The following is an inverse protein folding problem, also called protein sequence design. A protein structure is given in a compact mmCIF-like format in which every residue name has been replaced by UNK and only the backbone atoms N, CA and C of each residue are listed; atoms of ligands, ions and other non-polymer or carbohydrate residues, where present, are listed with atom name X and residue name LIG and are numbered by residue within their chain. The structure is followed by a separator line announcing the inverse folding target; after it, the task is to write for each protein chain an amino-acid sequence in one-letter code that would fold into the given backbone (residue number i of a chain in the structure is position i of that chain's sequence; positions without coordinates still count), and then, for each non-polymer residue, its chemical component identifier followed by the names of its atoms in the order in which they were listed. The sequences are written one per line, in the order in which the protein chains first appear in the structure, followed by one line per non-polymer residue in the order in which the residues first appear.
data_IF_275964513578
#
_entry.id   IF_275964513578
#
_cell.length_a   1.000
_cell.length_b   1.000
_cell.length_c   1.000
_cell.angle_alpha   90.00
_cell.angle_beta   90.00
_cell.angle_gamma   90.00
#
_symmetry.space_group_name_H-M   'P 1'
#
loop_
_entity.id
_entity.type
_entity.pdbx_description
1 polymer ?
#
# COMPACT_ATOMS: atom_id res chain seq x y z
N UNK A 1 -17.00 -24.00 31.56
CA UNK A 1 -15.63 -24.00 30.90
C UNK A 1 -16.25 -24.27 29.41
N UNK A 2 -16.72 -25.46 29.08
CA UNK A 2 -17.55 -25.92 27.57
C UNK A 2 -18.56 -25.66 26.91
N UNK A 3 -19.77 -25.00 28.04
CA UNK A 3 -20.59 -23.36 27.80
C UNK A 3 -20.43 -21.96 27.39
N UNK A 4 -19.26 -21.94 28.07
CA UNK A 4 -18.61 -20.60 27.77
C UNK A 4 -17.96 -20.29 26.52
N UNK A 5 -17.49 -21.54 25.80
CA UNK A 5 -16.87 -21.26 24.36
C UNK A 5 -17.72 -21.47 23.43
N UNK A 6 -18.68 -21.91 23.48
CA UNK A 6 -20.01 -22.15 22.96
C UNK A 6 -20.55 -20.74 22.58
N UNK A 7 -20.44 -19.81 23.55
CA UNK A 7 -21.37 -18.72 23.69
C UNK A 7 -20.59 -17.36 23.01
N UNK A 8 -18.98 -17.44 23.58
CA UNK A 8 -18.27 -17.05 22.69
C UNK A 8 -17.97 -16.92 21.17
N UNK A 9 -18.08 -18.13 20.63
CA UNK A 9 -18.01 -18.86 19.38
C UNK A 9 -19.37 -18.27 18.65
N UNK A 10 -20.57 -17.96 19.08
CA UNK A 10 -21.80 -17.75 18.99
C UNK A 10 -21.98 -16.18 18.76
N UNK A 11 -21.11 -15.15 19.69
CA UNK A 11 -20.89 -14.21 19.33
C UNK A 11 -20.20 -13.87 18.70
N UNK A 12 -19.20 -14.29 18.22
CA UNK A 12 -18.02 -13.70 17.17
C UNK A 12 -18.44 -13.88 16.20
N UNK A 13 -19.09 -14.98 15.77
CA UNK A 13 -19.79 -15.48 14.41
C UNK A 13 -20.98 -13.94 14.24
N UNK A 14 -21.57 -13.95 15.25
CA UNK A 14 -23.19 -12.89 15.24
C UNK A 14 -22.43 -11.34 14.97
N UNK A 15 -21.52 -11.07 16.08
CA UNK A 15 -21.27 -9.36 15.62
C UNK A 15 -19.55 -9.47 14.88
N UNK A 16 -18.82 -11.00 14.46
CA UNK A 16 -18.28 -10.73 13.19
C UNK A 16 -19.24 -10.66 11.75
N UNK A 17 -20.38 -11.29 11.93
CA UNK A 17 -21.34 -11.27 10.88
C UNK A 17 -21.94 -9.97 10.69
N UNK A 18 -22.28 -9.34 11.41
CA UNK A 18 -23.18 -8.11 11.35
C UNK A 18 -22.04 -7.08 11.13
N UNK A 19 -20.81 -6.82 11.58
CA UNK A 19 -19.94 -6.13 11.38
C UNK A 19 -19.32 -5.91 9.95
N UNK A 20 -18.91 -7.56 9.17
CA UNK A 20 -18.47 -7.15 7.95
C UNK A 20 -20.01 -6.89 7.07
N UNK A 21 -21.01 -7.01 7.51
CA UNK A 21 -22.38 -6.71 6.40
C UNK A 21 -21.85 -5.09 6.39
N UNK A 22 -22.03 -4.25 7.84
CA UNK A 22 -21.80 -3.10 8.06
C UNK A 22 -20.52 -2.81 7.43
N UNK A 23 -20.04 -3.01 7.13
CA UNK A 23 -18.81 -2.36 6.13
C UNK A 23 -18.71 -2.72 4.96
N UNK A 24 -19.38 -3.65 4.00
CA UNK A 24 -19.80 -4.07 2.71
C UNK A 24 -20.84 -2.42 3.12
N UNK A 25 -21.86 -1.85 3.83
CA UNK A 25 -22.51 -1.25 3.53
C UNK A 25 -21.89 -0.19 3.45
N UNK A 26 -20.64 0.24 4.20
CA UNK A 26 -20.19 1.49 4.55
C UNK A 26 -19.03 1.87 3.27
N UNK A 27 -18.78 0.31 2.37
CA UNK A 27 -17.63 0.52 1.44
C UNK A 27 -18.74 0.96 0.64
N UNK A 28 -19.44 0.38 -0.09
CA UNK A 28 -20.89 0.63 -1.27
C UNK A 28 -21.27 2.10 -1.07
N UNK A 29 -21.43 2.47 0.23
CA UNK A 29 -21.99 3.97 -0.17
C UNK A 29 -20.27 5.44 -0.30
N UNK A 30 -19.82 4.70 0.32
CA UNK A 30 -17.82 5.36 -0.12
C UNK A 30 -17.76 5.15 -1.67
N UNK A 31 -18.47 4.78 -2.19
CA UNK A 31 -18.18 4.43 -3.70
C UNK A 31 -16.55 3.35 -4.39
N UNK A 32 -16.81 2.84 -5.60
CA UNK A 32 -15.66 2.10 -6.12
C UNK A 32 -14.36 2.91 -6.53
N UNK A 33 -14.47 4.17 -6.59
CA UNK A 33 -13.55 5.36 -7.05
C UNK A 33 -12.77 5.18 -5.86
N UNK A 34 -12.98 5.39 -4.59
CA UNK A 34 -11.89 5.44 -3.88
C UNK A 34 -11.23 4.24 -3.41
N UNK A 35 -11.34 2.94 -3.59
CA UNK A 35 -10.44 1.84 -3.26
C UNK A 35 -10.30 1.06 -4.40
N UNK A 36 -10.52 1.66 -5.67
CA UNK A 36 -10.06 0.67 -6.75
C UNK A 36 -9.08 1.58 -7.71
N UNK A 37 -8.25 2.69 -6.67
CA UNK A 37 -7.18 3.56 -7.19
C UNK A 37 -5.97 2.89 -6.25
N UNK A 38 -6.66 2.61 -4.77
CA UNK A 38 -5.30 2.36 -3.62
C UNK A 38 -4.80 1.09 -4.65
N UNK A 39 -3.32 0.65 -4.25
CA UNK A 39 -3.06 -0.78 -4.63
C UNK A 39 -3.47 -1.75 -3.40
N UNK A 40 -4.43 -2.61 -3.48
CA UNK A 40 -4.63 -3.40 -2.21
C UNK A 40 -3.60 -4.03 -1.25
N UNK A 41 -2.90 -3.98 -1.80
CA UNK A 41 -1.41 -4.26 -1.16
C UNK A 41 -1.12 -2.75 0.50
N UNK A 42 -1.66 -1.75 -0.48
CA UNK A 42 -1.41 -0.11 0.30
C UNK A 42 -2.45 0.08 1.99
N UNK A 43 -3.94 -0.95 1.22
CA UNK A 43 -5.06 -1.09 2.20
C UNK A 43 -4.83 -1.57 3.03
N UNK A 44 -3.93 -2.90 3.16
CA UNK A 44 -3.65 -3.89 4.11
C UNK A 44 -2.81 -3.26 4.85
N UNK A 45 -1.87 -2.84 4.32
CA UNK A 45 -0.85 -2.25 5.26
C UNK A 45 -1.32 -0.71 5.85
N UNK A 46 -2.24 -0.20 5.67
CA UNK A 46 -3.00 1.29 6.64
C UNK A 46 -3.70 0.39 7.34
N UNK A 47 -4.47 -0.97 6.87
CA UNK A 47 -5.29 -1.00 8.45
C UNK A 47 -4.63 -1.78 9.27
N UNK A 48 -3.24 -2.78 9.53
CA UNK A 48 -2.17 -3.15 10.07
C UNK A 48 -1.75 -2.37 10.62
N UNK A 49 -1.44 -0.93 10.51
CA UNK A 49 -0.65 0.26 11.20
C UNK A 49 -2.01 0.79 12.33
N UNK A 50 -3.17 0.81 11.51
CA UNK A 50 -4.41 1.59 12.21
C UNK A 50 -4.53 0.28 13.57
N UNK A 51 -4.38 -0.99 12.84
CA UNK A 51 -4.96 -1.67 14.28
C UNK A 51 -4.00 -2.00 15.15
N UNK A 52 -2.22 -1.78 15.28
CA UNK A 52 -1.13 -1.72 15.57
C UNK A 52 -1.39 -0.51 16.54
N UNK A 53 -1.42 0.66 16.36
CA UNK A 53 -1.46 1.45 17.23
C UNK A 53 -3.01 1.70 17.84
N UNK A 54 -3.44 1.28 17.65
CA UNK A 54 -5.31 0.40 18.52
C UNK A 54 -4.43 0.00 19.51
N UNK A 55 -3.85 -1.17 19.68
CA UNK A 55 -3.14 -1.90 20.51
C UNK A 55 -2.47 -1.43 21.15
N UNK A 56 -1.46 -0.43 21.20
CA UNK A 56 -0.94 0.29 21.60
C UNK A 56 -1.11 0.96 23.00
N UNK A 57 -2.58 1.68 22.23
CA UNK A 57 -3.19 2.74 22.98
C UNK A 57 -4.09 2.20 23.90
N UNK A 58 -4.47 0.62 23.65
CA UNK A 58 -6.03 0.42 24.59
C UNK A 58 -5.58 -1.01 25.37
N UNK A 59 -3.83 -1.41 24.94
CA UNK A 59 -2.97 -2.62 25.81
C UNK A 59 -2.27 -1.83 26.83
N UNK A 60 -2.51 -1.61 27.94
CA UNK A 60 -1.66 -1.74 29.23
C UNK A 60 -0.15 -2.60 29.12
N UNK A 61 -0.99 -3.43 28.88
CA UNK A 61 0.60 -4.82 28.66
C UNK A 61 1.74 -4.73 27.58
N UNK A 62 1.68 -3.49 26.63
CA UNK A 62 2.69 -3.35 25.70
C UNK A 62 3.18 -2.38 26.05
N UNK A 63 4.50 -2.23 26.39
CA UNK A 63 5.45 -1.41 26.67
C UNK A 63 5.48 -0.39 25.38
N UNK A 64 5.63 1.08 25.91
CA UNK A 64 5.98 1.84 24.86
C UNK A 64 7.03 1.43 23.84
N UNK A 65 8.07 0.89 24.38
CA UNK A 65 9.41 0.48 23.68
C UNK A 65 9.04 -0.30 22.43
N UNK A 66 8.08 -1.48 22.70
CA UNK A 66 7.34 -2.57 21.58
C UNK A 66 6.72 -1.93 20.73
N UNK A 67 5.75 -1.37 21.48
CA UNK A 67 5.12 0.01 20.51
C UNK A 67 5.57 0.44 19.71
N UNK A 68 6.72 0.90 19.96
CA UNK A 68 7.49 1.79 19.14
C UNK A 68 7.94 1.11 17.68
N UNK A 69 8.73 -0.33 18.44
CA UNK A 69 9.61 -1.19 17.82
C UNK A 69 8.16 -1.92 16.46
N UNK A 70 7.28 -1.99 16.91
CA UNK A 70 5.87 -2.35 16.19
C UNK A 70 5.79 -1.34 15.05
N UNK A 71 5.83 -0.39 15.14
CA UNK A 71 5.66 0.94 14.39
C UNK A 71 6.98 1.03 13.42
N UNK A 72 8.07 1.14 14.00
CA UNK A 72 9.14 1.53 12.86
C UNK A 72 9.34 0.21 11.69
N UNK A 73 9.17 -1.47 12.10
CA UNK A 73 9.05 -2.50 11.79
C UNK A 73 8.05 -2.24 10.66
N UNK A 74 6.77 -1.86 10.59
CA UNK A 74 5.77 -1.90 10.13
C UNK A 74 5.81 -0.44 8.83
N UNK A 75 6.73 0.24 9.28
CA UNK A 75 6.86 1.70 8.38
C UNK A 75 8.25 0.78 7.41
N UNK A 76 9.34 0.14 7.94
CA UNK A 76 10.32 -0.25 6.88
C UNK A 76 9.81 -1.55 6.71
N UNK A 77 8.52 -2.16 6.65
CA UNK A 77 7.73 -3.00 5.34
C UNK A 77 7.28 -2.43 4.79
N UNK A 78 6.73 -1.31 4.90
CA UNK A 78 5.85 -0.86 3.83
C UNK A 78 7.22 0.03 3.14
N UNK A 79 7.70 0.90 3.66
CA UNK A 79 8.68 0.94 2.56
C UNK A 79 9.23 0.00 1.72
N UNK A 80 9.45 -0.93 2.16
CA UNK A 80 10.18 -2.29 1.40
C UNK A 80 9.12 -3.09 0.11
N UNK A 81 7.75 -2.81 0.45
CA UNK A 81 6.99 -3.08 -0.11
C UNK A 81 6.10 -2.14 -1.11
N UNK A 82 6.40 -0.85 -0.95
CA UNK A 82 6.02 0.35 -1.78
C UNK A 82 6.52 0.51 -3.12
N UNK A 83 7.31 -0.30 -3.91
CA UNK A 83 7.88 -0.56 -5.09
C UNK A 83 7.77 -2.17 -5.48
N UNK A 84 6.39 -2.62 -5.84
CA UNK A 84 6.25 -3.87 -6.22
C UNK A 84 6.03 -3.91 -7.91
N UNK A 85 6.78 -4.74 -7.95
CA UNK A 85 6.68 -5.05 -10.33
C UNK A 85 5.06 -4.87 -10.43
N UNK A 86 4.12 -4.90 -9.79
CA UNK A 86 2.66 -4.96 -10.47
C UNK A 86 2.22 -3.45 -10.22
N UNK A 87 2.94 -2.76 -9.36
CA UNK A 87 2.60 -1.09 -9.35
C UNK A 87 3.21 -0.63 -10.76
N UNK A 88 4.69 -1.09 -11.12
CA UNK A 88 5.62 -0.73 -12.22
C UNK A 88 4.68 -0.74 -13.48
N UNK A 89 4.13 -2.21 -13.82
CA UNK A 89 3.26 -2.53 -14.81
C UNK A 89 1.73 -1.55 -14.85
N UNK A 90 1.18 -1.24 -13.55
CA UNK A 90 0.06 -0.37 -13.35
C UNK A 90 0.23 0.80 -13.94
N UNK A 91 1.57 1.81 -13.36
CA UNK A 91 1.76 2.68 -13.82
C UNK A 91 1.79 3.19 -15.38
N UNK A 92 2.76 2.00 -15.63
CA UNK A 92 3.28 1.99 -17.32
C UNK A 92 1.31 1.54 -18.32
N UNK A 93 0.82 1.41 -17.79
CA UNK A 93 -0.82 1.47 -18.31
C UNK A 93 -1.39 2.05 -18.39
N UNK A 94 -1.52 2.77 -16.99
CA UNK A 94 -2.07 4.05 -16.88
C UNK A 94 -1.83 5.63 -17.49
N UNK A 95 -0.49 5.06 -17.63
CA UNK A 95 0.14 6.27 -19.31
C UNK A 95 0.14 5.92 -20.69
N UNK A 96 -0.98 4.75 -20.84
CA UNK A 96 -1.62 4.35 -22.52
C UNK A 96 -0.59 3.00 -22.89
N UNK A 97 0.55 3.21 -21.95
CA UNK A 97 1.64 1.85 -22.26
C UNK A 97 1.07 0.67 -22.56
N UNK A 98 1.01 -0.09 -23.41
CA UNK A 98 0.88 -1.58 -23.23
C UNK A 98 2.08 -2.38 -23.54
N UNK A 99 3.17 -1.86 -23.40
CA UNK A 99 4.74 -2.97 -23.71
C UNK A 99 5.15 -1.95 -22.89
N UNK A 100 5.99 -2.72 -22.19
CA UNK A 100 7.18 -2.46 -21.55
C UNK A 100 8.82 -1.89 -22.20
N UNK A 101 8.57 -2.81 -23.26
CA UNK A 101 9.60 -2.06 -24.07
C UNK A 101 9.35 -0.83 -24.88
N UNK A 102 8.47 -0.37 -24.75
CA UNK A 102 8.52 1.12 -25.31
C UNK A 102 8.45 2.05 -24.01
N UNK A 103 8.99 1.72 -22.41
CA UNK A 103 9.34 2.66 -21.97
C UNK A 103 10.99 2.66 -21.44
N UNK A 104 11.33 3.88 -21.72
CA UNK A 104 12.52 4.33 -21.31
C UNK A 104 13.34 4.11 -19.85
N UNK A 105 12.05 4.45 -18.77
CA UNK A 105 12.53 4.31 -17.93
C UNK A 105 11.13 4.82 -16.49
N UNK A 106 11.30 4.16 -15.61
CA UNK A 106 10.16 4.50 -14.89
C UNK A 106 10.75 4.94 -13.37
N UNK A 107 10.95 5.96 -12.80
CA UNK A 107 11.04 7.00 -11.75
C UNK A 107 10.37 6.85 -10.61
N UNK A 108 10.85 6.39 -9.40
CA UNK A 108 10.10 6.45 -8.16
C UNK A 108 10.13 7.86 -7.37
N UNK A 109 9.59 8.68 -7.31
CA UNK A 109 9.39 10.46 -6.80
C UNK A 109 9.49 10.08 -5.31
N UNK A 110 9.86 11.07 -4.50
CA UNK A 110 9.97 11.29 -3.31
C UNK A 110 8.91 10.79 -2.41
N UNK A 111 7.77 11.60 -3.38
CA UNK A 111 6.14 11.20 -2.82
C UNK A 111 5.91 9.86 -2.93
N UNK A 112 6.84 9.01 -3.15
CA UNK A 112 6.17 7.81 -3.70
C UNK A 112 5.51 7.58 -4.91
N UNK A 113 5.00 8.26 -6.24
CA UNK A 113 4.44 8.41 -7.17
C UNK A 113 5.45 7.48 -8.01
N UNK A 114 5.40 7.10 -9.11
CA UNK A 114 5.85 6.62 -10.53
C UNK A 114 5.74 7.35 -11.46
N UNK A 115 6.66 7.86 -11.79
CA UNK A 115 6.62 8.93 -13.25
C UNK A 115 7.36 7.66 -13.89
N UNK A 116 6.51 8.00 -15.34
CA UNK A 116 7.05 6.60 -16.47
C UNK A 116 7.03 7.60 -17.85
N UNK A 117 8.59 7.17 -17.96
CA UNK A 117 9.06 8.13 -19.30
C UNK A 117 9.08 7.00 -20.83
N UNK A 118 8.34 7.84 -21.79
CA UNK A 118 8.32 6.54 -22.77
C UNK A 118 9.77 7.10 -23.50
N UNK A 119 10.10 5.97 -24.67
CA UNK A 119 11.33 5.85 -25.58
C UNK A 119 11.25 7.50 -26.32
N UNK A 120 10.17 7.57 -27.28
CA UNK A 120 9.68 8.94 -27.85
C UNK A 120 9.72 10.43 -26.93
N UNK A 121 9.60 10.44 -25.81
CA UNK A 121 9.52 11.67 -24.75
C UNK A 121 11.19 11.60 -24.13
N UNK A 122 12.11 10.99 -24.02
CA UNK A 122 12.60 10.91 -23.14
C UNK A 122 13.77 12.22 -23.41
N UNK A 123 14.15 12.36 -24.32
CA UNK A 123 15.15 13.62 -24.64
C UNK A 123 16.29 13.37 -24.50
N UNK A 124 17.19 14.12 -23.66
CA UNK A 124 18.47 14.03 -23.59
C UNK A 124 18.77 13.65 -21.70
N UNK A 125 17.72 13.02 -21.49
CA UNK A 125 17.74 12.38 -20.10
C UNK A 125 18.35 13.14 -18.91
N UNK A 126 18.34 15.00 -19.68
CA UNK A 126 18.75 16.06 -18.29
C UNK A 126 17.73 15.72 -17.26
N UNK A 127 16.50 15.50 -16.94
CA UNK A 127 15.56 15.46 -16.12
C UNK A 127 15.81 14.28 -15.34
N UNK A 128 16.71 13.46 -15.85
CA UNK A 128 17.14 12.46 -14.47
C UNK A 128 18.03 12.41 -14.44
N UNK A 129 19.02 13.33 -14.41
CA UNK A 129 20.59 13.52 -13.74
C UNK A 129 20.61 13.35 -12.65
N UNK A 130 21.14 12.39 -11.99
CA UNK A 130 21.29 12.20 -10.84
C UNK A 130 20.77 11.19 -10.32
N UNK A 131 20.21 10.49 -11.15
CA UNK A 131 19.57 8.67 -10.65
C UNK A 131 21.20 8.06 -11.34
N UNK A 132 20.96 6.82 -10.54
CA UNK A 132 22.01 6.20 -10.58
C UNK A 132 21.92 5.57 -11.92
N UNK A 133 21.60 5.07 -12.67
CA UNK A 133 21.58 4.14 -13.66
C UNK A 133 21.21 4.88 -15.16
N UNK A 134 21.33 5.73 -15.15
CA UNK A 134 20.99 7.13 -16.94
C UNK A 134 21.62 6.69 -17.58
N UNK A 135 21.68 6.51 -18.88
CA UNK A 135 22.47 6.41 -20.10
C UNK A 135 23.42 8.01 -19.90
N UNK A 136 24.52 8.03 -19.78
CA UNK A 136 25.16 9.01 -20.34
C UNK A 136 24.77 9.99 -21.33
N UNK A 137 23.98 11.66 -20.81
CA UNK A 137 23.96 12.26 -22.18
C UNK A 137 24.76 12.09 -22.39
N UNK A 138 24.67 11.94 -23.74
CA UNK A 138 26.40 11.95 -25.02
C UNK A 138 26.00 14.05 -25.36
N UNK A 139 27.07 14.73 -23.96
CA UNK A 139 27.39 16.02 -24.03
C UNK A 139 28.87 15.69 -25.29
#
# INVERSE_FOLDING_TARGET
MWFDVVGDIARVVLIGSAAYISLIVILRISGKRTLAKLNAFDLVVTVAVGSTLATILLNSDVSFAEGVTALALLAVLQFLVGVSVDQIRQAIRSTGQGDVGQVAAVVLESDGSLSVIAKDKVGDWSASAGLGNVPASDR
#
